data_IF_608699684975
#
_entry.id   IF_608699684975
#
_cell.length_a   1.000
_cell.length_b   1.000
_cell.length_c   1.000
_cell.angle_alpha   90.00
_cell.angle_beta   90.00
_cell.angle_gamma   90.00
#
_symmetry.space_group_name_H-M   'P 1'
#
loop_
_entity.id
_entity.type
_entity.pdbx_description
1 polymer ?
#
# COMPACT_ATOMS: atom_id res chain seq x y z
N UNK A 1 8.81 21.28 15.75
CA UNK A 1 9.19 19.79 15.08
C UNK A 1 7.79 18.89 14.70
N UNK A 2 8.15 18.50 13.16
CA UNK A 2 7.37 17.51 13.07
C UNK A 2 7.68 15.93 13.16
N UNK A 3 6.78 15.70 14.28
CA UNK A 3 6.73 14.18 14.35
C UNK A 3 6.52 13.39 13.14
N UNK A 4 7.28 12.16 13.17
CA UNK A 4 7.15 11.01 12.09
C UNK A 4 6.15 10.42 12.81
N UNK A 5 5.11 10.12 11.92
CA UNK A 5 4.12 9.28 12.02
C UNK A 5 4.53 7.66 12.08
N UNK A 6 4.20 6.82 13.97
CA UNK A 6 4.95 5.55 12.84
C UNK A 6 4.51 4.42 11.99
N UNK A 7 5.16 4.22 11.03
CA UNK A 7 4.83 3.52 9.78
C UNK A 7 4.83 2.24 10.28
N UNK A 8 3.68 1.74 10.01
CA UNK A 8 3.09 -0.08 10.00
C UNK A 8 3.50 -0.35 8.86
N UNK A 9 3.68 -1.80 8.49
CA UNK A 9 3.88 -2.62 7.23
C UNK A 9 4.13 -3.68 7.53
N UNK A 10 3.53 -4.31 5.92
CA UNK A 10 3.46 -5.45 6.10
C UNK A 10 2.68 -6.09 4.82
N UNK A 11 2.54 -7.42 4.56
CA UNK A 11 2.28 -8.09 3.18
C UNK A 11 0.44 -8.54 3.60
N UNK A 12 0.10 -8.08 2.56
CA UNK A 12 -1.14 -8.70 2.29
C UNK A 12 -1.04 -10.07 1.30
N UNK A 13 -2.03 -10.81 1.43
CA UNK A 13 -1.62 -12.29 0.79
C UNK A 13 -3.04 -11.94 -0.78
N UNK A 14 -2.83 -11.86 -1.62
CA UNK A 14 -3.76 -11.63 -2.92
C UNK A 14 -3.67 -12.98 -3.79
N UNK A 15 -4.90 -13.24 -4.81
CA UNK A 15 -4.50 -14.37 -5.84
C UNK A 15 -3.13 -14.36 -6.56
N UNK A 16 -2.01 -14.76 -6.27
CA UNK A 16 -0.58 -14.49 -7.04
C UNK A 16 0.06 -13.72 -6.85
N UNK A 17 0.48 -13.32 -5.87
CA UNK A 17 1.33 -11.98 -5.35
C UNK A 17 1.22 -12.19 -3.63
N UNK A 18 1.98 -11.76 -2.72
CA UNK A 18 2.20 -11.16 -1.66
C UNK A 18 2.50 -9.26 -1.45
N UNK A 19 1.33 -8.29 -1.38
CA UNK A 19 1.56 -7.28 -1.40
C UNK A 19 1.61 -6.59 -0.37
N UNK A 20 3.06 -5.97 -0.96
CA UNK A 20 4.23 -5.11 0.34
C UNK A 20 3.27 -3.65 0.48
N UNK A 21 2.78 -3.58 1.97
CA UNK A 21 2.36 -2.14 1.82
C UNK A 21 2.63 -1.39 3.37
N UNK A 22 2.54 0.08 3.35
CA UNK A 22 2.91 0.34 4.24
C UNK A 22 1.60 1.74 4.81
N UNK A 23 1.50 1.79 6.10
CA UNK A 23 0.21 2.57 6.26
C UNK A 23 0.87 3.26 7.79
N UNK A 24 0.52 4.84 7.99
CA UNK A 24 0.63 6.12 8.37
C UNK A 24 -0.24 6.78 8.71
N UNK A 25 -0.24 7.45 10.22
CA UNK A 25 -1.61 8.26 10.14
C UNK A 25 -2.93 7.60 10.49
N UNK A 26 -4.03 8.44 11.01
CA UNK A 26 -5.07 8.10 11.07
C UNK A 26 -6.11 8.83 10.80
N UNK A 27 -7.17 9.14 10.53
CA UNK A 27 -8.18 10.05 10.10
C UNK A 27 -8.90 9.20 8.95
N UNK A 28 -9.53 10.46 7.75
CA UNK A 28 -10.07 9.47 6.46
C UNK A 28 -8.73 9.26 6.09
N UNK A 29 -9.11 7.82 4.86
CA UNK A 29 -8.47 6.90 4.53
C UNK A 29 -7.97 7.59 3.07
N UNK A 30 -6.49 7.34 2.62
CA UNK A 30 -5.68 8.02 1.36
C UNK A 30 -5.54 6.78 1.03
N UNK A 31 -5.48 6.52 -0.68
CA UNK A 31 -4.36 5.24 -0.85
C UNK A 31 -3.34 5.87 -1.96
N UNK A 32 -2.22 5.76 -1.74
CA UNK A 32 -0.96 6.17 -2.92
C UNK A 32 -0.62 4.78 -3.91
N UNK A 33 -1.04 5.02 -4.72
CA UNK A 33 -0.78 3.78 -6.25
C UNK A 33 0.16 4.26 -6.70
N UNK A 34 1.33 3.82 -7.25
CA UNK A 34 2.37 4.16 -8.27
C UNK A 34 2.16 4.60 -9.48
N UNK A 35 3.01 4.76 -10.32
CA UNK A 35 3.12 4.76 -12.08
C UNK A 35 4.09 3.25 -12.14
N UNK A 36 3.70 2.87 -13.74
CA UNK A 36 4.36 1.80 -14.32
C UNK A 36 6.03 2.05 -14.06
N UNK A 37 6.90 0.98 -13.80
CA UNK A 37 8.46 1.13 -13.43
C UNK A 37 8.99 1.97 -12.11
N UNK A 38 8.03 2.31 -11.21
CA UNK A 38 8.57 2.46 -10.21
C UNK A 38 7.93 1.40 -8.82
N UNK A 39 8.12 2.18 -7.79
CA UNK A 39 7.81 1.89 -6.38
C UNK A 39 6.87 2.45 -5.27
N UNK A 40 6.61 2.20 -4.04
CA UNK A 40 6.33 3.08 -3.04
C UNK A 40 6.67 4.27 -2.84
N UNK A 41 8.29 4.10 -3.00
CA UNK A 41 9.14 5.40 -2.64
C UNK A 41 9.09 6.54 -3.37
N UNK A 42 8.52 6.76 -4.39
CA UNK A 42 8.02 7.75 -5.11
C UNK A 42 7.10 8.91 -4.01
N UNK A 43 6.46 8.11 -3.07
CA UNK A 43 5.38 8.95 -2.48
C UNK A 43 6.10 9.45 -1.25
N UNK A 44 7.37 9.03 -0.87
CA UNK A 44 8.11 9.39 0.80
C UNK A 44 7.64 10.31 1.31
N UNK A 45 7.65 11.85 0.84
CA UNK A 45 7.55 13.04 0.88
C UNK A 45 5.70 13.18 1.05
N UNK A 46 4.74 12.91 -0.07
CA UNK A 46 3.68 12.73 0.32
C UNK A 46 2.70 11.74 1.29
N UNK A 47 4.03 10.84 1.47
CA UNK A 47 3.42 9.73 2.58
C UNK A 47 3.20 10.63 3.99
N UNK A 48 4.09 10.93 4.72
CA UNK A 48 4.84 11.79 5.49
C UNK A 48 4.12 12.68 5.61
N UNK A 49 3.39 13.81 4.54
CA UNK A 49 2.78 15.29 4.23
C UNK A 49 1.52 14.98 4.65
N UNK A 50 0.83 13.68 4.35
CA UNK A 50 -0.63 13.81 4.15
C UNK A 50 -1.04 12.72 5.62
N UNK A 51 0.46 12.03 5.74
CA UNK A 51 -0.28 11.07 7.16
C UNK A 51 -0.16 11.79 8.57
N UNK A 52 0.17 13.04 8.59
CA UNK A 52 -0.49 14.70 9.31
C UNK A 52 -2.15 14.45 9.74
N UNK A 53 -2.75 14.17 8.81
CA UNK A 53 -4.11 14.17 9.07
C UNK A 53 -4.91 13.26 8.38
N UNK A 54 -4.33 12.06 7.46
CA UNK A 54 -5.08 11.09 6.95
C UNK A 54 -4.19 9.62 7.78
N UNK A 55 -5.55 8.70 7.74
CA UNK A 55 -4.74 7.06 7.52
C UNK A 55 -4.31 7.33 5.82
N UNK A 56 -3.07 7.02 6.07
CA UNK A 56 -2.19 7.24 4.45
C UNK A 56 -1.69 5.29 4.19
N UNK A 57 -1.99 4.54 2.96
CA UNK A 57 -1.94 3.84 3.23
C UNK A 57 -1.00 3.24 1.09
N UNK A 58 0.18 3.37 1.58
CA UNK A 58 0.75 2.95 -0.02
C UNK A 58 1.12 1.59 -0.56
N UNK A 59 1.68 1.19 -1.09
CA UNK A 59 1.63 -0.39 -1.74
C UNK A 59 2.28 -0.29 -2.98
N UNK A 60 3.10 -1.78 -3.02
CA UNK A 60 3.89 -1.73 -4.25
C UNK A 60 3.46 -2.28 -5.00
N UNK A 61 2.83 -2.20 -6.14
CA UNK A 61 2.25 -3.41 -6.85
C UNK A 61 3.43 -4.63 -7.63
N UNK A 62 2.48 -5.20 -8.58
CA UNK A 62 2.68 -6.86 -8.36
C UNK A 62 4.16 -6.24 -9.71
N UNK A 63 5.14 -6.92 -9.10
CA UNK A 63 6.60 -6.87 -9.86
C UNK A 63 7.16 -5.81 -9.55
N UNK A 64 7.13 -4.95 -9.19
CA UNK A 64 7.32 -4.00 -7.89
C UNK A 64 8.12 -3.61 -6.64
N UNK A 65 9.29 -2.94 -6.68
CA UNK A 65 9.33 -2.88 -5.26
C UNK A 65 9.78 -4.43 -4.38
N UNK A 66 8.98 -4.38 -3.02
CA UNK A 66 9.11 -5.53 -1.99
C UNK A 66 7.98 -6.43 -2.62
N UNK A 67 6.80 -6.12 -3.10
CA UNK A 67 5.94 -7.02 -3.37
C UNK A 67 6.58 -8.63 -4.25
N UNK A 68 5.58 -9.91 -3.80
CA UNK A 68 6.62 -10.86 -4.13
C UNK A 68 5.65 -11.64 -5.05
N UNK A 69 5.36 -12.12 -6.38
CA UNK A 69 4.54 -12.64 -7.25
C UNK A 69 5.14 -13.93 -7.53
N UNK A 70 3.58 -14.99 -7.06
CA UNK A 70 3.66 -16.45 -7.21
C UNK A 70 3.67 -16.69 -8.85
N UNK A 71 4.17 -17.67 -8.86
CA UNK A 71 3.13 -18.44 -10.32
C UNK A 71 1.84 -18.78 -10.34
N UNK A 72 1.05 -18.07 -11.00
CA UNK A 72 -0.56 -18.50 -11.22
C UNK A 72 -0.94 -18.46 -12.62
N UNK A 73 -1.80 -19.11 -12.75
CA UNK A 73 -2.43 -19.19 -13.71
C UNK A 73 -3.71 -18.13 -14.14
N UNK A 74 -3.95 -17.55 -12.54
CA UNK A 74 -5.26 -16.56 -12.25
C UNK A 74 -5.00 -15.33 -13.11
N UNK A 75 -5.91 -14.95 -13.85
CA UNK A 75 -5.59 -13.57 -14.49
C UNK A 75 -5.23 -12.54 -13.54
N UNK A 76 -4.26 -11.82 -14.11
CA UNK A 76 -3.84 -10.44 -13.60
C UNK A 76 -4.95 -9.55 -13.85
N UNK A 77 -5.72 -8.69 -13.00
CA UNK A 77 -6.44 -8.26 -12.66
C UNK A 77 -6.15 -6.98 -11.87
N UNK A 78 -5.90 -5.78 -12.36
CA UNK A 78 -5.12 -4.81 -11.46
C UNK A 78 -6.16 -4.08 -10.22
N UNK A 79 -6.61 -4.30 -10.16
CA UNK A 79 -8.04 -3.37 -9.48
C UNK A 79 -8.28 -3.99 -8.27
N UNK A 80 -8.10 -5.62 -8.42
CA UNK A 80 -7.94 -6.62 -7.40
C UNK A 80 -6.75 -6.22 -6.72
N UNK A 81 -5.72 -6.10 -6.96
CA UNK A 81 -4.20 -6.12 -6.29
C UNK A 81 -4.34 -4.57 -5.11
N UNK A 82 -5.06 -3.50 -5.76
CA UNK A 82 -5.98 -2.76 -4.31
C UNK A 82 -5.59 -3.80 -3.34
N UNK A 83 -5.24 -3.19 -1.94
CA UNK A 83 -4.83 -3.98 -0.58
C UNK A 83 -6.47 -4.03 -0.51
N UNK A 84 -7.10 -5.35 -0.25
CA UNK A 84 -7.85 -5.59 0.60
C UNK A 84 -8.42 -4.42 1.90
N UNK A 85 -7.20 -3.69 2.10
CA UNK A 85 -7.33 -2.71 3.04
C UNK A 85 -8.20 -1.68 2.96
N UNK A 86 -8.86 -1.24 1.37
CA UNK A 86 -10.13 -0.17 1.41
C UNK A 86 -11.96 -1.17 1.66
N UNK A 87 -11.47 -2.22 1.79
CA UNK A 87 -13.09 -3.46 1.83
C UNK A 87 -13.23 -4.15 3.03
N UNK A 88 -11.63 -4.85 3.70
CA UNK A 88 -11.71 -5.89 4.85
C UNK A 88 -11.64 -4.87 6.61
N UNK A 89 -10.82 -3.47 6.05
CA UNK A 89 -10.98 -3.12 7.57
C UNK A 89 -12.14 -2.27 8.02
N UNK A 90 -12.79 -3.17 8.35
CA UNK A 90 -13.33 -3.02 10.09
C UNK A 90 -12.48 -2.94 10.75
N UNK A 91 -11.17 -2.63 10.69
CA UNK A 91 -10.47 -2.23 11.77
C UNK A 91 -11.05 -1.95 13.38
N UNK A 92 -10.84 -3.18 14.66
CA UNK A 92 -11.08 -2.73 15.40
C UNK A 92 -10.73 -1.31 16.45
#
# INVERSE_FOLDING_TARGET
MAFEQPVQHGFVPVPGARIYYEVAGTGSPVVLQHGGFLDRRVWDNHFQFLARQHQVIRYDMRGSGLTEVEPTTSPFIPHQDLPGAVGEYSLP
#
